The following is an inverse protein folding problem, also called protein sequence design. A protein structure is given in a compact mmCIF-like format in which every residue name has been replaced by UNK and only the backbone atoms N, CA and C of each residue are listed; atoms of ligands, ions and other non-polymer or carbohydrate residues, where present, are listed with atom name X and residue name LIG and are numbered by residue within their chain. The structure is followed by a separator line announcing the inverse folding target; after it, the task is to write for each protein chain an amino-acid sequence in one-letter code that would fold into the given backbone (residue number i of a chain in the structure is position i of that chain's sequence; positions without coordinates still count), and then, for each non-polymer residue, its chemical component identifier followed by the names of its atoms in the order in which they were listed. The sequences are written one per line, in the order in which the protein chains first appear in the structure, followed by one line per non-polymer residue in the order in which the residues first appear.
data_IF_002451258353
#
_entry.id   IF_002451258353
#
_cell.length_a   1.000
_cell.length_b   1.000
_cell.length_c   1.000
_cell.angle_alpha   90.00
_cell.angle_beta   90.00
_cell.angle_gamma   90.00
#
_symmetry.space_group_name_H-M   'P 1'
#
loop_
_entity.id
_entity.type
_entity.pdbx_description
1 polymer ?
#
# COMPACT_ATOMS: atom_id res chain seq x y z
N UNK A 1 -6.49 -1.42 3.01
CA UNK A 1 -7.44 -1.30 3.15
C UNK A 1 -7.96 -0.93 4.39
N UNK A 2 -7.95 0.00 5.60
CA UNK A 2 -8.07 0.36 6.75
C UNK A 2 -9.49 0.42 6.89
N UNK A 3 -10.32 -0.56 7.38
CA UNK A 3 -11.80 -0.30 7.55
C UNK A 3 -11.98 0.84 8.53
N UNK A 4 -12.77 1.26 8.61
CA UNK A 4 -13.40 2.52 9.54
C UNK A 4 -14.71 2.14 10.07
N UNK A 5 -14.92 0.60 10.03
CA UNK A 5 -15.91 0.15 11.32
C UNK A 5 -15.16 -1.00 12.27
N UNK A 6 -16.10 -0.64 13.65
CA UNK A 6 -16.05 -1.60 14.78
C UNK A 6 -15.58 -3.04 14.48
N UNK A 7 -14.24 -3.88 14.16
CA UNK A 7 -13.95 -4.89 14.63
C UNK A 7 -14.98 -5.70 15.28
N UNK A 8 -15.69 -7.06 14.93
CA UNK A 8 -16.71 -7.60 16.35
C UNK A 8 -15.51 -8.30 16.83
N UNK A 9 -15.38 -8.17 18.30
CA UNK A 9 -14.41 -8.55 18.85
C UNK A 9 -15.17 -9.93 20.23
N UNK A 10 -14.29 -10.70 20.92
CA UNK A 10 -15.26 -11.62 21.62
C UNK A 10 -16.08 -11.05 22.56
N UNK A 11 -17.05 -11.63 22.85
CA UNK A 11 -18.10 -10.95 23.94
C UNK A 11 -18.81 -12.25 24.28
N UNK A 12 -19.00 -12.12 25.85
CA UNK A 12 -20.16 -13.56 26.54
C UNK A 12 -21.38 -13.28 26.17
N UNK A 13 -21.88 -14.16 26.30
CA UNK A 13 -23.34 -14.04 26.30
C UNK A 13 -24.26 -15.24 26.66
N UNK A 14 -25.55 -15.40 27.08
CA UNK A 14 -25.97 -16.60 27.78
C UNK A 14 -25.86 -18.12 26.81
N UNK A 15 -25.94 -18.68 27.04
CA UNK A 15 -25.89 -20.21 26.33
C UNK A 15 -27.41 -19.97 25.68
N UNK A 16 -27.88 -20.31 24.23
CA UNK A 16 -28.57 -20.26 23.30
C UNK A 16 -29.50 -18.95 23.14
N UNK A 17 -28.85 -17.79 23.41
CA UNK A 17 -29.33 -16.23 23.34
C UNK A 17 -28.14 -15.59 22.34
N UNK A 18 -28.10 -16.02 21.01
CA UNK A 18 -26.89 -15.19 20.24
C UNK A 18 -27.61 -13.53 20.35
N UNK A 19 -27.02 -12.68 20.68
CA UNK A 19 -26.62 -11.23 20.79
C UNK A 19 -26.55 -10.46 19.28
N UNK A 20 -27.31 -9.42 19.43
CA UNK A 20 -27.11 -8.71 17.85
C UNK A 20 -26.84 -7.82 18.22
N UNK A 21 -25.27 -7.52 17.33
CA UNK A 21 -24.51 -6.36 17.72
C UNK A 21 -24.40 -5.28 15.89
N UNK A 22 -25.07 -4.35 16.33
CA UNK A 22 -25.03 -3.35 15.27
C UNK A 22 -24.09 -2.90 14.98
N UNK A 23 -23.53 -2.84 13.30
CA UNK A 23 -22.85 -2.11 13.35
C UNK A 23 -22.81 -0.72 12.46
N UNK A 24 -22.30 -0.18 13.29
CA UNK A 24 -22.45 1.41 13.06
C UNK A 24 -21.54 2.29 11.94
N UNK A 25 -20.98 1.21 10.90
CA UNK A 25 -20.15 1.47 10.36
C UNK A 25 -20.04 2.33 8.48
N UNK A 26 -20.33 3.14 8.69
CA UNK A 26 -19.98 3.65 6.70
C UNK A 26 -19.12 3.03 6.04
N UNK A 27 -19.44 2.37 4.88
CA UNK A 27 -17.97 1.70 4.67
C UNK A 27 -17.30 2.67 3.72
N UNK A 28 -16.63 4.08 4.77
CA UNK A 28 -15.55 4.25 4.39
C UNK A 28 -14.11 3.13 4.90
N UNK A 29 -12.88 3.50 4.25
CA UNK A 29 -11.89 2.78 4.12
C UNK A 29 -10.84 3.90 3.55
N UNK A 30 -9.90 3.91 4.17
CA UNK A 30 -8.35 4.69 3.80
C UNK A 30 -7.50 3.69 2.70
N UNK A 31 -7.15 4.28 1.76
CA UNK A 31 -6.33 3.32 0.98
C UNK A 31 -4.94 3.53 1.50
N UNK A 32 -3.73 2.82 1.37
CA UNK A 32 -2.54 3.53 2.21
C UNK A 32 -1.88 2.91 0.68
N UNK A 33 -0.78 3.81 0.07
CA UNK A 33 0.64 3.64 -0.68
C UNK A 33 1.07 3.88 0.23
N UNK A 34 2.74 2.86 0.56
CA UNK A 34 3.69 2.32 1.28
C UNK A 34 5.03 2.57 0.75
N UNK A 35 6.10 2.90 1.30
CA UNK A 35 7.57 2.32 0.82
C UNK A 35 8.20 2.00 1.81
N UNK A 36 8.78 1.04 2.51
CA UNK A 36 10.05 0.57 3.13
C UNK A 36 11.25 0.51 2.71
N UNK A 37 11.99 1.79 3.10
CA UNK A 37 13.63 1.49 3.04
C UNK A 37 14.52 0.39 3.58
N UNK A 38 14.71 -0.84 2.91
CA UNK A 38 14.90 -2.03 3.62
C UNK A 38 16.41 -2.03 4.36
N UNK A 39 17.23 -0.68 4.50
CA UNK A 39 18.76 -0.54 4.65
C UNK A 39 18.47 0.63 6.91
N UNK A 40 17.35 1.39 6.16
CA UNK A 40 16.81 2.34 7.78
C UNK A 40 15.70 1.47 7.88
N UNK A 41 15.32 1.08 7.63
CA UNK A 41 13.81 0.66 7.88
C UNK A 41 12.63 1.60 8.05
N UNK A 42 12.79 2.85 7.45
CA UNK A 42 12.08 3.86 7.04
C UNK A 42 10.75 3.85 6.23
N UNK A 43 9.46 3.92 7.16
CA UNK A 43 8.64 3.79 6.03
C UNK A 43 7.98 5.52 5.46
N UNK A 44 7.64 5.52 4.58
CA UNK A 44 6.89 6.49 4.32
C UNK A 44 5.43 6.12 3.43
N UNK A 45 4.42 6.08 3.75
CA UNK A 45 3.38 6.32 2.99
C UNK A 45 2.58 7.52 3.12
N UNK A 46 1.27 7.24 2.39
CA UNK A 46 0.26 8.29 1.55
C UNK A 46 -0.92 7.67 1.61
N UNK A 47 -1.84 8.84 2.39
CA UNK A 47 -3.09 8.12 2.33
C UNK A 47 -3.43 8.84 1.07
N UNK A 48 -4.66 7.72 0.24
CA UNK A 48 -5.08 8.14 -0.69
C UNK A 48 -6.66 8.03 -0.98
N UNK A 49 -7.96 8.32 -1.36
CA UNK A 49 -9.30 8.26 -1.47
C UNK A 49 -9.19 6.92 -2.37
N UNK A 50 -8.60 6.97 -3.29
CA UNK A 50 -9.08 5.80 -4.48
C UNK A 50 -7.36 5.41 -4.61
N UNK A 51 -7.08 4.08 -5.31
CA UNK A 51 -5.89 3.11 -5.60
C UNK A 51 -6.38 3.20 -7.20
N UNK A 52 -5.74 3.94 -7.65
CA UNK A 52 -5.73 3.98 -8.91
C UNK A 52 -4.28 4.33 -9.71
N UNK A 53 -4.13 3.89 -11.23
CA UNK A 53 -2.65 4.73 -11.69
C UNK A 53 -2.13 6.16 -11.57
N UNK A 54 -2.89 7.00 -11.23
CA UNK A 54 -3.05 8.38 -11.17
C UNK A 54 -2.54 8.72 -9.33
N UNK A 55 -2.96 8.27 -8.39
CA UNK A 55 -2.91 8.01 -6.87
C UNK A 55 -1.39 7.23 -6.95
N UNK A 56 -1.06 6.33 -7.73
CA UNK A 56 0.16 5.28 -7.73
C UNK A 56 1.56 6.57 -8.42
N UNK A 57 1.01 7.43 -9.96
CA UNK A 57 1.74 8.44 -10.35
C UNK A 57 2.72 9.44 -9.69
N UNK A 58 1.17 10.07 -8.63
CA UNK A 58 1.25 11.09 -7.32
C UNK A 58 2.78 10.47 -6.14
N UNK A 59 2.37 9.18 -6.08
CA UNK A 59 3.38 8.59 -5.37
C UNK A 59 4.34 8.71 -5.66
N UNK A 60 4.94 7.63 -7.01
CA UNK A 60 6.56 8.03 -7.69
C UNK A 60 6.84 9.09 -7.51
N UNK A 61 6.33 10.37 -7.88
CA UNK A 61 6.80 11.99 -8.07
C UNK A 61 6.87 12.31 -6.48
N UNK A 62 6.64 11.77 -5.38
CA UNK A 62 6.72 11.77 -3.71
C UNK A 62 8.31 11.10 -3.83
N UNK A 63 8.50 10.14 -3.89
CA UNK A 63 9.14 9.08 -3.65
C UNK A 63 11.01 10.13 -3.87
N UNK A 64 11.28 10.55 -5.38
CA UNK A 64 12.68 10.58 -5.19
C UNK A 64 12.82 12.16 -4.12
N UNK A 65 11.64 12.70 -3.69
CA UNK A 65 11.67 14.05 -3.09
C UNK A 65 11.86 13.62 -1.56
N UNK A 66 11.79 12.25 -1.32
CA UNK A 66 11.78 11.41 0.02
C UNK A 66 13.23 10.87 0.33
N UNK A 67 13.87 10.42 -0.78
CA UNK A 67 15.02 10.51 -0.99
C UNK A 67 16.10 10.70 -1.73
N UNK A 68 16.53 12.33 -1.52
CA UNK A 68 17.24 12.74 -2.76
C UNK A 68 17.83 12.70 -3.52
N UNK A 69 19.19 11.60 -3.01
CA UNK A 69 20.25 11.08 -3.44
C UNK A 69 20.29 9.48 -4.22
N UNK A 70 21.09 9.39 -4.39
CA UNK A 70 21.09 8.15 -4.75
C UNK A 70 20.75 7.21 -6.47
N UNK A 71 21.04 6.47 -6.97
CA UNK A 71 19.89 5.42 -7.46
C UNK A 71 18.42 5.28 -7.22
N UNK A 72 17.12 5.10 -6.69
CA UNK A 72 16.14 4.36 -6.41
C UNK A 72 16.35 3.01 -7.24
N UNK A 73 16.22 1.73 -6.59
CA UNK A 73 15.28 0.28 -6.90
C UNK A 73 14.19 0.48 -6.03
N UNK A 74 12.86 0.29 -7.03
CA UNK A 74 11.67 0.27 -6.07
C UNK A 74 11.06 -1.51 -6.39
N UNK A 75 11.22 -2.12 -5.23
CA UNK A 75 10.81 -3.45 -5.58
C UNK A 75 9.38 -3.46 -5.08
N UNK A 76 8.70 -4.20 -5.95
CA UNK A 76 7.05 -4.10 -6.02
C UNK A 76 6.35 -5.86 -6.43
N UNK A 77 5.14 -5.41 -6.00
CA UNK A 77 4.13 -6.37 -6.38
C UNK A 77 3.95 -6.91 -7.14
N UNK A 78 2.87 -7.95 -8.12
CA UNK A 78 2.44 -7.61 -9.53
C UNK A 78 0.82 -6.91 -9.57
N UNK A 79 0.67 -5.75 -8.72
CA UNK A 79 -0.38 -4.61 -8.93
C UNK A 79 -0.98 -4.28 -10.41
N UNK A 80 -1.98 -4.60 -10.97
CA UNK A 80 -2.35 -3.69 -11.84
C UNK A 80 -1.77 -2.72 -12.20
N UNK A 81 -2.23 -1.84 -10.99
CA UNK A 81 -1.63 -0.33 -10.95
C UNK A 81 -0.30 0.36 -11.35
N UNK A 82 0.46 -0.82 -10.85
CA UNK A 82 1.82 -0.89 -11.46
C UNK A 82 2.74 -0.91 -12.91
N UNK A 83 1.73 -1.49 -13.44
CA UNK A 83 1.76 -1.75 -14.98
C UNK A 83 1.30 -0.52 -16.07
N UNK A 84 0.91 0.29 -15.37
CA UNK A 84 -0.38 1.25 -16.02
C UNK A 84 0.22 1.74 -16.86
N UNK A 85 -0.10 2.04 -18.71
CA UNK A 85 0.18 2.92 -19.04
C UNK A 85 1.38 4.37 -18.91
N UNK A 86 -0.12 5.03 -18.09
CA UNK A 86 -0.26 6.15 -17.63
C UNK A 86 1.13 6.19 -16.91
N UNK A 87 1.93 5.62 -16.43
CA UNK A 87 3.08 5.54 -15.55
C UNK A 87 4.03 5.57 -16.42
N UNK A 88 4.42 5.22 -17.45
CA UNK A 88 5.43 4.75 -18.30
C UNK A 88 5.93 6.41 -18.68
N UNK A 89 5.45 7.21 -19.63
CA UNK A 89 6.68 8.52 -19.18
C UNK A 89 7.03 8.79 -18.46
N UNK A 90 6.77 8.66 -17.50
CA UNK A 90 7.12 9.33 -16.13
C UNK A 90 8.57 8.29 -15.69
N UNK A 91 8.31 6.88 -16.05
CA UNK A 91 9.37 6.45 -15.50
C UNK A 91 10.80 6.09 -16.68
N UNK A 92 10.17 6.71 -17.75
CA UNK A 92 11.42 6.97 -18.96
C UNK A 92 12.05 8.36 -18.39
N UNK A 93 11.58 9.44 -18.25
CA UNK A 93 12.13 10.77 -17.63
C UNK A 93 13.06 10.83 -16.99
N UNK A 94 12.52 9.24 -15.56
CA UNK A 94 13.61 9.35 -14.43
C UNK A 94 13.75 7.72 -14.38
N UNK A 95 14.51 7.46 -16.19
CA UNK A 95 15.25 5.66 -15.68
C UNK A 95 16.52 5.77 -15.04
N UNK A 96 17.12 7.13 -14.90
CA UNK A 96 18.38 7.40 -14.43
C UNK A 96 18.81 6.90 -12.59
N UNK A 97 17.20 7.67 -12.55
CA UNK A 97 16.79 7.63 -10.75
C UNK A 97 16.49 6.47 -10.29
N UNK A 98 15.38 6.40 -11.17
CA UNK A 98 14.26 5.29 -10.29
C UNK A 98 13.76 4.22 -11.20
N UNK A 99 13.84 2.83 -10.90
CA UNK A 99 13.92 2.08 -11.47
C UNK A 99 12.83 0.86 -11.03
N UNK A 100 11.71 0.13 -11.47
CA UNK A 100 10.93 -0.66 -10.90
C UNK A 100 11.32 -2.14 -11.08
N UNK A 101 10.91 -2.88 -9.61
CA UNK A 101 11.78 -4.07 -10.13
C UNK A 101 10.61 -5.17 -9.44
N UNK A 102 10.22 -5.58 -10.24
CA UNK A 102 8.91 -6.49 -10.19
C UNK A 102 9.26 -7.94 -9.23
N UNK A 103 8.52 -8.67 -8.35
CA UNK A 103 8.82 -9.99 -7.59
C UNK A 103 8.01 -11.02 -8.45
N UNK A 104 8.17 -12.16 -7.92
CA UNK A 104 7.43 -13.05 -8.67
C UNK A 104 6.10 -13.19 -8.75
N UNK A 105 5.18 -13.79 -9.38
CA UNK A 105 3.95 -13.50 -8.46
C UNK A 105 3.56 -14.23 -7.67
N UNK A 106 2.38 -13.82 -6.97
CA UNK A 106 2.17 -14.62 -5.25
C UNK A 106 3.43 -14.88 -4.47
N UNK A 107 4.17 -13.90 -4.51
CA UNK A 107 5.05 -14.28 -3.44
C UNK A 107 5.31 -12.84 -2.12
N UNK A 108 4.38 -12.94 -1.63
CA UNK A 108 3.98 -11.93 -0.66
C UNK A 108 5.04 -11.90 0.32
N UNK A 109 5.74 -12.85 1.03
CA UNK A 109 6.48 -13.02 1.85
C UNK A 109 7.81 -12.24 1.10
N UNK A 110 8.56 -12.00 0.11
CA UNK A 110 9.53 -11.67 -0.47
C UNK A 110 9.22 -9.80 -0.66
N UNK A 111 8.00 -9.33 0.05
CA UNK A 111 7.45 -8.10 -0.28
C UNK A 111 7.61 -7.70 1.43
N UNK A 112 9.03 -6.86 1.90
CA UNK A 112 9.37 -6.70 3.18
C UNK A 112 7.77 -5.91 3.81
N UNK A 113 7.38 -4.79 3.24
CA UNK A 113 6.20 -3.96 3.50
C UNK A 113 5.27 -4.99 3.94
N UNK A 114 4.76 -5.91 3.34
CA UNK A 114 3.75 -6.49 3.32
C UNK A 114 3.41 -7.23 5.09
N UNK A 115 4.66 -7.46 5.78
CA UNK A 115 5.26 -7.42 6.90
C UNK A 115 4.80 -6.72 8.14
N UNK A 116 4.85 -4.96 7.53
CA UNK A 116 4.25 -4.20 8.26
C UNK A 116 2.54 -3.91 8.49
N UNK A 117 2.22 -4.50 7.15
CA UNK A 117 0.62 -4.36 7.08
C UNK A 117 -0.36 -5.21 7.95
N UNK A 118 0.61 -6.78 8.58
CA UNK A 118 0.49 -7.11 9.44
C UNK A 118 -0.06 -6.64 10.77
#
# INVERSE_FOLDING_TARGET
MIRDYQAVQYTWFLRGKQRIIPTYGKHHGVKLIGVLNYETGRVHCVEEEQYDAEAFLRFLQHVPKQYPTGKIVMVLDNARIHHARLIQPFLEENQNRLELVFLPPYSPEMNLIEGLWK
#
